data_IF_383172924405
#
_entry.id   IF_383172924405
#
_cell.length_a   1.000
_cell.length_b   1.000
_cell.length_c   1.000
_cell.angle_alpha   90.00
_cell.angle_beta   90.00
_cell.angle_gamma   90.00
#
_symmetry.space_group_name_H-M   'P 1'
#
loop_
_entity.id
_entity.type
_entity.pdbx_description
1 polymer ?
#
# COMPACT_ATOMS: atom_id res chain seq x y z
N UNK A 1 -28.09 -15.70 16.47
CA UNK A 1 -27.07 -14.79 16.54
C UNK A 1 -25.58 -15.71 15.93
N UNK A 2 -25.50 -15.11 14.55
CA UNK A 2 -24.13 -15.73 14.17
C UNK A 2 -23.35 -15.01 13.69
N UNK A 3 -22.25 -15.29 14.94
CA UNK A 3 -20.89 -14.47 14.90
C UNK A 3 -20.24 -15.22 13.91
N UNK A 4 -20.08 -14.65 12.81
CA UNK A 4 -19.12 -15.01 11.10
C UNK A 4 -18.00 -14.23 11.82
N UNK A 5 -17.28 -14.15 12.55
CA UNK A 5 -16.00 -13.81 12.49
C UNK A 5 -15.24 -14.03 11.03
N UNK A 6 -15.35 -12.66 10.39
CA UNK A 6 -15.32 -12.31 8.97
C UNK A 6 -13.53 -13.10 9.17
N UNK A 7 -13.05 -14.02 8.36
CA UNK A 7 -11.52 -14.22 7.60
C UNK A 7 -10.70 -13.06 8.02
N UNK A 8 -9.87 -12.64 8.94
CA UNK A 8 -9.10 -11.82 8.71
C UNK A 8 -7.88 -12.21 7.72
N UNK A 9 -7.95 -12.59 6.38
CA UNK A 9 -6.88 -12.78 5.94
C UNK A 9 -5.67 -12.10 6.08
N UNK A 10 -4.61 -13.10 6.37
CA UNK A 10 -3.56 -13.00 7.03
C UNK A 10 -2.56 -12.60 5.60
N UNK A 11 -3.08 -11.87 4.71
CA UNK A 11 -2.24 -11.43 3.31
C UNK A 11 -1.40 -9.86 3.88
N UNK A 12 -0.50 -10.07 3.57
CA UNK A 12 -0.01 -9.00 3.82
C UNK A 12 -0.27 -7.57 2.28
N UNK A 13 -0.43 -6.66 3.26
CA UNK A 13 -1.14 -5.56 2.21
C UNK A 13 -0.29 -4.16 2.48
N UNK A 14 0.38 -3.32 1.48
CA UNK A 14 0.84 -2.13 1.21
C UNK A 14 0.39 -1.06 1.24
N UNK A 15 0.26 0.09 1.80
CA UNK A 15 -0.63 1.45 2.23
C UNK A 15 0.66 2.10 1.28
N UNK A 16 0.08 2.62 -0.11
CA UNK A 16 1.07 3.97 -0.53
C UNK A 16 0.60 5.24 -0.62
N UNK A 17 1.21 6.41 0.28
CA UNK A 17 0.92 7.50 0.01
C UNK A 17 1.78 8.44 -0.49
N UNK A 18 2.02 9.19 -1.07
CA UNK A 18 2.96 10.68 -1.32
C UNK A 18 2.43 11.51 -0.73
N UNK A 19 3.54 12.06 0.38
CA UNK A 19 3.48 13.42 1.00
C UNK A 19 4.34 14.35 0.42
N UNK A 20 3.72 15.45 0.14
CA UNK A 20 5.21 16.34 -0.25
C UNK A 20 3.93 18.28 -0.31
N UNK A 21 5.41 19.01 -0.15
CA UNK A 21 4.51 20.50 0.01
C UNK A 21 4.92 20.91 -1.74
N UNK A 22 3.54 22.04 -1.56
CA UNK A 22 3.10 22.49 -2.48
C UNK A 22 2.84 24.31 -1.93
N UNK A 23 3.37 25.01 -2.41
CA UNK A 23 3.34 26.31 -1.61
C UNK A 23 3.06 26.55 -0.61
N UNK A 24 4.18 25.98 0.06
CA UNK A 24 4.06 25.83 1.66
C UNK A 24 3.39 24.99 2.50
N UNK A 25 2.12 24.56 1.07
CA UNK A 25 0.82 23.36 1.61
C UNK A 25 1.60 22.11 1.89
N UNK A 26 1.10 21.32 2.76
CA UNK A 26 1.80 20.11 3.03
C UNK A 26 0.46 19.39 2.24
N UNK A 27 0.82 18.30 1.69
CA UNK A 27 -0.33 17.79 0.52
C UNK A 27 -0.13 16.01 0.93
N UNK A 28 -0.89 15.06 0.91
CA UNK A 28 -1.08 13.49 1.53
C UNK A 28 -1.97 13.46 0.19
N UNK A 29 -1.10 12.47 -0.31
CA UNK A 29 -2.53 11.76 -2.27
C UNK A 29 -1.89 10.17 -1.05
N UNK A 30 -3.12 9.69 -1.10
CA UNK A 30 -3.14 8.30 -1.21
C UNK A 30 -3.03 7.62 -2.88
N UNK A 31 -2.38 6.38 -3.33
CA UNK A 31 -1.92 6.49 -4.61
C UNK A 31 -2.77 4.73 -4.62
N UNK A 32 -2.21 3.92 -3.60
CA UNK A 32 -2.95 2.27 -3.56
C UNK A 32 -2.49 1.53 -2.76
N UNK A 33 -3.68 0.53 -2.71
CA UNK A 33 -3.08 -0.41 -1.76
C UNK A 33 -2.99 -1.41 -2.36
N UNK A 34 -1.89 -1.81 -2.31
CA UNK A 34 -1.32 -3.41 -2.52
C UNK A 34 -1.28 -4.28 -1.82
N UNK A 35 -2.15 -5.54 -2.76
CA UNK A 35 -1.04 -6.83 -1.88
C UNK A 35 -0.43 -7.51 -2.37
N UNK A 36 0.62 -7.72 -0.92
CA UNK A 36 1.82 -8.61 -1.24
C UNK A 36 1.44 -10.15 -1.12
N UNK A 37 2.40 -10.56 -2.21
CA UNK A 37 3.02 -12.26 -1.83
C UNK A 37 3.70 -12.58 -0.65
N UNK A 38 4.53 -11.66 -0.09
CA UNK A 38 5.65 -11.76 0.83
C UNK A 38 6.13 -10.42 1.15
N UNK A 39 6.50 -10.08 2.82
CA UNK A 39 7.20 -9.11 3.73
C UNK A 39 8.54 -9.01 3.31
N UNK A 40 9.30 -9.95 2.47
CA UNK A 40 10.75 -9.36 2.54
C UNK A 40 11.16 -7.94 1.44
N UNK A 41 12.06 -7.78 1.88
CA UNK A 41 12.64 -6.19 1.21
C UNK A 41 12.75 -5.91 -0.30
N UNK A 42 12.48 -7.26 -0.81
CA UNK A 42 12.90 -7.48 -2.56
C UNK A 42 11.53 -7.53 -2.86
N UNK A 43 10.45 -8.26 -2.38
CA UNK A 43 9.17 -8.07 -2.82
C UNK A 43 8.74 -6.98 -3.09
N UNK A 44 8.50 -6.27 -1.87
CA UNK A 44 8.46 -4.92 -1.44
C UNK A 44 8.97 -3.32 -2.17
N UNK A 45 9.87 -3.63 -2.61
CA UNK A 45 11.40 -2.75 -3.56
C UNK A 45 10.26 -2.94 -4.57
N UNK A 46 10.27 -4.40 -5.24
CA UNK A 46 9.44 -4.69 -6.79
C UNK A 46 8.62 -4.02 -6.71
N UNK A 47 7.15 -3.97 -6.00
CA UNK A 47 6.17 -3.95 -5.91
C UNK A 47 6.15 -2.13 -6.22
N UNK A 48 6.15 -1.49 -5.37
CA UNK A 48 6.59 0.07 -4.96
C UNK A 48 7.05 0.39 -6.76
N UNK A 49 8.71 -0.11 -7.24
CA UNK A 49 9.12 0.04 -8.53
C UNK A 49 8.22 -0.24 -9.81
N UNK A 50 7.44 -1.08 -9.31
CA UNK A 50 6.39 -1.68 -10.69
C UNK A 50 5.20 -0.78 -10.73
N UNK A 51 4.59 -0.31 -9.35
CA UNK A 51 3.77 0.80 -9.35
C UNK A 51 4.38 2.41 -10.16
N UNK A 52 5.53 2.98 -9.81
CA UNK A 52 5.53 3.67 -10.93
C UNK A 52 6.33 4.11 -11.60
N UNK A 53 6.69 2.71 -12.36
CA UNK A 53 7.21 2.65 -13.75
C UNK A 53 6.00 2.29 -14.91
N UNK A 54 4.72 1.23 -14.21
CA UNK A 54 3.66 1.61 -15.00
C UNK A 54 2.49 3.01 -15.06
N UNK A 55 3.64 4.43 -15.13
CA UNK A 55 2.82 5.20 -15.09
C UNK A 55 2.68 6.11 -16.64
#
# INVERSE_FOLDING_TARGET
MVDESTDISCEPHLIIYVKYCLHGKIKIHFLKLLQLKSKDSKTIFEAIIDLFDKK
#
